data_IF_658968928412
#
_entry.id   IF_658968928412
#
_cell.length_a   1.000
_cell.length_b   1.000
_cell.length_c   1.000
_cell.angle_alpha   90.00
_cell.angle_beta   90.00
_cell.angle_gamma   90.00
#
_symmetry.space_group_name_H-M   'P 1'
#
loop_
_entity.id
_entity.type
_entity.pdbx_description
1 polymer ?
#
# COMPACT_ATOMS: atom_id res chain seq x y z
N UNK A 1 29.45 -48.20 -30.85
CA UNK A 1 29.11 -46.97 -32.18
C UNK A 1 27.55 -47.06 -33.18
N UNK A 2 27.69 -48.22 -33.57
CA UNK A 2 26.57 -48.12 -34.97
C UNK A 2 25.26 -47.47 -34.02
N UNK A 3 24.62 -47.39 -32.44
CA UNK A 3 23.68 -46.95 -32.19
C UNK A 3 23.90 -45.21 -31.91
N UNK A 4 24.73 -44.74 -31.74
CA UNK A 4 25.05 -43.64 -31.67
C UNK A 4 25.21 -42.85 -33.09
N UNK A 5 25.89 -43.33 -34.32
CA UNK A 5 26.10 -43.05 -35.44
C UNK A 5 24.11 -43.06 -36.17
N UNK A 6 23.59 -43.91 -35.69
CA UNK A 6 22.27 -43.84 -36.27
C UNK A 6 21.37 -42.51 -35.64
N UNK A 7 21.66 -42.82 -34.23
CA UNK A 7 20.87 -41.38 -34.09
C UNK A 7 21.20 -40.38 -34.56
N UNK A 8 22.52 -40.11 -34.63
CA UNK A 8 23.09 -38.56 -35.41
C UNK A 8 22.56 -38.20 -36.68
N UNK A 9 22.45 -39.72 -37.27
CA UNK A 9 21.92 -39.55 -38.76
C UNK A 9 20.42 -39.41 -38.58
N UNK A 10 19.42 -39.74 -37.40
CA UNK A 10 17.88 -39.48 -37.01
C UNK A 10 18.20 -38.12 -37.17
N UNK A 11 18.91 -37.56 -36.16
CA UNK A 11 19.12 -36.05 -35.75
C UNK A 11 18.92 -35.04 -36.66
N UNK A 12 19.93 -35.74 -37.85
CA UNK A 12 20.48 -34.63 -38.91
C UNK A 12 18.99 -34.45 -40.20
N UNK A 13 18.24 -35.77 -40.00
CA UNK A 13 17.09 -36.23 -41.14
C UNK A 13 16.16 -35.75 -40.51
N UNK A 14 15.58 -35.63 -39.22
CA UNK A 14 14.87 -34.75 -38.66
C UNK A 14 15.32 -33.43 -37.72
N UNK A 15 16.11 -32.66 -38.33
CA UNK A 15 16.59 -31.80 -37.49
C UNK A 15 15.64 -30.56 -36.65
N UNK A 16 13.68 -30.15 -37.58
CA UNK A 16 13.42 -29.35 -37.02
C UNK A 16 12.43 -30.47 -36.16
N UNK A 17 12.38 -31.50 -36.39
CA UNK A 17 11.47 -32.25 -35.25
C UNK A 17 11.98 -32.08 -33.95
N UNK A 18 13.88 -32.48 -33.92
CA UNK A 18 14.78 -32.49 -32.66
C UNK A 18 14.96 -31.27 -32.22
N UNK A 19 14.86 -29.75 -32.55
CA UNK A 19 15.33 -28.77 -32.06
C UNK A 19 13.79 -28.34 -31.71
N UNK A 20 12.59 -28.36 -32.43
CA UNK A 20 11.65 -28.41 -31.26
C UNK A 20 11.34 -29.53 -30.05
N UNK A 21 11.48 -30.79 -30.36
CA UNK A 21 11.53 -31.37 -29.09
C UNK A 21 12.86 -31.00 -27.73
N UNK A 22 13.90 -30.59 -28.24
CA UNK A 22 15.16 -29.71 -27.35
C UNK A 22 14.40 -28.34 -26.89
N UNK A 23 13.70 -27.61 -27.23
CA UNK A 23 12.96 -26.28 -27.06
C UNK A 23 11.64 -26.53 -26.00
N UNK A 24 10.87 -27.58 -26.39
CA UNK A 24 9.93 -28.27 -25.60
C UNK A 24 10.29 -28.85 -24.27
N UNK A 25 11.29 -29.66 -23.97
CA UNK A 25 11.78 -30.32 -23.50
C UNK A 25 12.44 -28.93 -22.21
N UNK A 26 13.41 -28.50 -22.50
CA UNK A 26 14.57 -27.43 -21.75
C UNK A 26 13.42 -26.28 -21.38
N UNK A 27 12.09 -26.02 -22.10
CA UNK A 27 11.32 -24.89 -21.38
C UNK A 27 10.38 -25.56 -20.52
N UNK A 28 10.09 -27.43 -21.11
CA UNK A 28 9.39 -27.96 -19.59
C UNK A 28 9.88 -28.39 -17.94
N UNK A 29 11.34 -28.51 -18.78
CA UNK A 29 12.21 -28.65 -17.40
C UNK A 29 12.44 -27.34 -16.78
N UNK A 30 12.48 -26.55 -17.33
CA UNK A 30 12.78 -25.21 -16.66
C UNK A 30 11.38 -24.72 -15.82
N UNK A 31 10.28 -25.14 -16.39
CA UNK A 31 8.92 -24.72 -15.88
C UNK A 31 9.02 -25.83 -14.41
N UNK A 32 9.22 -27.21 -14.95
CA UNK A 32 9.18 -28.20 -13.87
C UNK A 32 10.21 -27.58 -12.67
N UNK A 33 11.06 -27.60 -13.22
CA UNK A 33 12.58 -26.57 -12.20
C UNK A 33 11.61 -25.62 -11.05
N UNK A 34 11.17 -24.71 -11.49
CA UNK A 34 10.38 -23.54 -11.09
C UNK A 34 9.24 -23.70 -9.92
N UNK A 35 8.61 -24.91 -10.41
CA UNK A 35 7.72 -25.63 -9.58
C UNK A 35 7.96 -26.25 -8.32
N UNK A 36 9.21 -26.59 -8.53
CA UNK A 36 9.68 -27.73 -7.72
C UNK A 36 10.61 -26.57 -6.48
N UNK A 37 10.77 -25.48 -6.88
CA UNK A 37 11.77 -24.77 -5.98
C UNK A 37 10.20 -23.46 -5.38
N UNK A 38 9.27 -23.34 -5.66
CA UNK A 38 8.07 -22.94 -5.26
C UNK A 38 7.66 -24.12 -4.52
N UNK A 39 7.65 -25.17 -4.07
CA UNK A 39 7.42 -26.13 -3.33
C UNK A 39 8.55 -25.98 -2.32
N UNK A 40 10.00 -25.96 -2.63
CA UNK A 40 11.06 -26.05 -1.35
C UNK A 40 10.78 -24.89 -0.56
N UNK A 41 10.69 -23.58 -0.93
CA UNK A 41 10.17 -22.45 -0.41
C UNK A 41 8.89 -22.86 -0.05
N UNK A 42 7.50 -23.20 -0.08
CA UNK A 42 6.65 -23.30 0.63
C UNK A 42 6.66 -24.42 1.92
N UNK A 43 7.68 -25.05 2.06
CA UNK A 43 7.52 -26.10 2.99
C UNK A 43 9.16 -25.71 3.92
N UNK A 44 9.71 -24.51 3.46
CA UNK A 44 10.75 -24.03 4.09
C UNK A 44 9.48 -23.15 4.99
N UNK A 45 9.26 -22.48 4.64
CA UNK A 45 8.61 -21.23 5.03
C UNK A 45 7.02 -21.76 6.45
N UNK A 46 6.97 -22.84 6.19
CA UNK A 46 5.90 -23.76 6.98
C UNK A 46 6.47 -24.87 8.11
N UNK A 47 8.06 -25.12 8.14
CA UNK A 47 9.12 -25.36 8.74
C UNK A 47 9.15 -24.31 9.88
N UNK A 48 9.18 -23.04 9.42
CA UNK A 48 9.62 -21.66 10.21
C UNK A 48 8.78 -21.69 10.44
N UNK A 49 7.22 -21.58 10.10
CA UNK A 49 5.93 -21.16 10.80
C UNK A 49 5.38 -22.43 12.11
N UNK A 50 5.75 -23.79 11.67
CA UNK A 50 5.64 -24.87 12.65
C UNK A 50 6.66 -24.45 13.95
N UNK A 51 7.65 -23.75 13.58
CA UNK A 51 8.29 -23.44 15.08
C UNK A 51 7.85 -22.32 16.31
N UNK A 52 6.71 -21.36 15.52
CA UNK A 52 5.69 -20.73 16.77
C UNK A 52 4.86 -21.20 16.49
N UNK A 53 3.98 -22.04 15.62
CA UNK A 53 3.41 -22.97 16.31
C UNK A 53 3.62 -23.63 17.63
N UNK A 54 4.66 -24.32 18.02
CA UNK A 54 5.40 -25.34 19.02
C UNK A 54 5.77 -24.47 20.23
N UNK A 55 5.90 -22.87 20.10
CA UNK A 55 5.80 -22.01 21.22
C UNK A 55 4.55 -22.41 22.55
N UNK A 56 5.32 -22.71 23.80
CA UNK A 56 4.21 -23.13 25.04
C UNK A 56 3.78 -21.52 25.37
N UNK A 57 2.19 -22.01 25.28
CA UNK A 57 1.60 -20.36 26.12
C UNK A 57 1.41 -21.10 27.84
N UNK A 58 1.02 -19.62 28.21
CA UNK A 58 0.75 -20.02 29.83
C UNK A 58 -1.01 -20.61 29.57
N UNK A 59 -1.26 -21.05 30.89
CA UNK A 59 -2.67 -21.63 30.91
C UNK A 59 -3.91 -20.49 31.07
N UNK A 60 -3.30 -19.02 31.27
CA UNK A 60 -4.24 -18.10 30.99
C UNK A 60 -3.97 -17.46 30.27
N UNK A 61 -3.24 -17.45 29.31
CA UNK A 61 -2.96 -16.74 28.41
C UNK A 61 -3.87 -17.14 27.10
N UNK A 62 -4.52 -16.05 26.21
CA UNK A 62 -5.34 -16.84 24.78
C UNK A 62 -4.80 -16.37 24.19
N UNK A 63 -4.98 -17.85 22.50
CA UNK A 63 -4.64 -17.30 21.35
C UNK A 63 -4.50 -16.09 20.90
N UNK A 64 -3.71 -15.61 20.04
CA UNK A 64 -3.91 -14.51 19.43
C UNK A 64 -4.88 -14.76 18.19
N UNK A 65 -5.83 -13.89 18.02
CA UNK A 65 -7.01 -13.67 17.03
C UNK A 65 -6.96 -12.83 15.66
N UNK A 66 -6.75 -13.57 14.88
CA UNK A 66 -6.39 -13.05 13.19
C UNK A 66 -7.57 -13.06 12.75
N UNK A 67 -8.11 -11.77 11.88
CA UNK A 67 -9.25 -11.68 10.50
C UNK A 67 -8.27 -11.22 9.48
N UNK A 68 -8.77 -12.37 8.88
CA UNK A 68 -7.92 -11.84 7.15
C UNK A 68 -8.99 -11.60 6.46
N UNK A 69 -8.81 -10.30 5.49
CA UNK A 69 -9.44 -9.86 4.65
C UNK A 69 -9.06 -10.35 3.37
N UNK A 70 -10.17 -11.23 2.63
CA UNK A 70 -9.04 -11.98 1.33
C UNK A 70 -10.47 -11.45 0.34
N UNK A 71 -9.74 -10.74 -0.78
CA UNK A 71 -10.63 -10.51 -2.13
C UNK A 71 -10.02 -11.67 -2.76
N UNK A 72 -10.90 -12.45 -3.37
CA UNK A 72 -10.72 -13.92 -4.56
C UNK A 72 -10.52 -13.36 -5.94
N UNK A 73 -11.19 -11.94 -5.96
CA UNK A 73 -11.17 -11.52 -7.94
C UNK A 73 -9.91 -10.49 -7.56
N UNK A 74 -9.29 -10.60 -7.32
CA UNK A 74 -7.57 -9.86 -7.17
C UNK A 74 -6.67 -10.83 -8.25
N UNK A 75 -6.07 -10.08 -8.83
CA UNK A 75 -5.12 -10.73 -9.74
C UNK A 75 -6.00 -11.81 -10.57
N UNK A 76 -6.59 -11.48 -11.31
CA UNK A 76 -6.87 -11.93 -12.48
C UNK A 76 -7.69 -13.26 -11.79
N UNK A 77 -8.33 -13.47 -10.38
CA UNK A 77 -9.14 -14.87 -9.82
C UNK A 77 -8.11 -15.56 -9.10
N UNK A 78 -7.07 -15.25 -9.30
CA UNK A 78 -5.93 -15.66 -8.74
C UNK A 78 -5.38 -15.97 -7.09
N UNK A 79 -6.20 -15.04 -6.61
CA UNK A 79 -5.51 -14.62 -5.05
C UNK A 79 -6.00 -15.76 -4.37
N UNK A 80 -7.11 -16.16 -4.35
CA UNK A 80 -7.91 -17.36 -3.63
C UNK A 80 -6.49 -18.68 -3.33
N UNK A 81 -6.53 -18.97 -4.72
CA UNK A 81 -5.49 -20.25 -5.09
C UNK A 81 -4.38 -19.91 -4.36
N UNK A 82 -3.68 -18.58 -4.36
CA UNK A 82 -2.19 -18.11 -4.26
C UNK A 82 -2.28 -18.06 -2.84
N UNK A 83 -3.67 -17.33 -2.07
CA UNK A 83 -3.60 -17.39 -0.54
C UNK A 83 -3.92 -19.02 0.11
N UNK A 84 -4.51 -19.92 -0.24
CA UNK A 84 -5.02 -21.18 -0.06
C UNK A 84 -3.84 -21.91 -0.01
N UNK A 85 -2.54 -21.76 -1.25
CA UNK A 85 -1.62 -22.61 -1.22
C UNK A 85 0.08 -22.22 -0.66
N UNK A 86 -0.02 -20.60 -0.24
CA UNK A 86 1.23 -20.10 0.12
C UNK A 86 0.68 -19.47 1.46
N UNK A 87 0.19 -19.22 2.07
CA UNK A 87 -0.08 -17.76 3.35
C UNK A 87 -0.77 -19.24 4.24
N UNK A 88 -2.26 -19.17 3.96
CA UNK A 88 -3.47 -20.11 5.09
C UNK A 88 -2.36 -21.46 5.70
N UNK A 89 -1.35 -22.21 5.19
CA UNK A 89 -0.99 -22.84 6.01
C UNK A 89 0.14 -22.27 6.79
N UNK A 90 0.64 -21.47 6.63
CA UNK A 90 1.76 -20.57 7.00
C UNK A 90 0.66 -19.98 9.01
N UNK A 91 -0.80 -19.56 8.43
CA UNK A 91 -1.01 -19.20 9.18
C UNK A 91 -2.07 -19.69 10.74
N UNK A 92 -2.34 -21.24 10.06
CA UNK A 92 -2.66 -22.23 10.40
C UNK A 92 -1.50 -23.05 11.88
N UNK A 93 -0.52 -23.15 10.79
CA UNK A 93 0.53 -23.71 11.76
C UNK A 93 1.15 -22.85 13.02
N UNK A 94 0.55 -21.52 12.60
CA UNK A 94 1.52 -20.95 13.90
C UNK A 94 0.68 -20.08 15.06
N UNK A 95 -0.16 -21.12 15.39
CA UNK A 95 -1.19 -21.26 16.56
C UNK A 95 -1.37 -20.31 16.70
N UNK A 96 -2.06 -19.34 15.39
CA UNK A 96 -3.00 -18.15 15.95
C UNK A 96 -4.78 -19.07 15.18
N UNK A 97 -5.49 -18.05 15.85
CA UNK A 97 -7.06 -18.63 15.76
C UNK A 97 -7.18 -17.24 14.35
N UNK A 98 -7.54 -17.81 13.18
CA UNK A 98 -7.69 -16.97 11.81
C UNK A 98 -8.90 -17.83 11.42
N UNK A 99 -9.84 -16.19 11.21
CA UNK A 99 -11.22 -16.00 10.66
C UNK A 99 -10.75 -15.90 9.76
N UNK A 100 -11.02 -16.65 8.44
CA UNK A 100 -10.79 -15.89 7.20
C UNK A 100 -12.27 -15.42 6.33
N UNK A 101 -12.19 -13.86 6.31
CA UNK A 101 -13.64 -13.51 5.34
C UNK A 101 -13.05 -12.95 3.91
N UNK A 102 -13.60 -13.65 3.14
CA UNK A 102 -13.96 -13.65 1.35
C UNK A 102 -14.83 -12.56 1.46
N UNK A 103 -14.14 -11.53 0.31
CA UNK A 103 -14.79 -10.43 0.01
C UNK A 103 -15.89 -10.57 -1.51
N UNK A 104 -16.83 -10.64 -1.95
CA UNK A 104 -17.84 -10.56 -3.16
C UNK A 104 -17.62 -9.37 -3.93
N UNK A 105 -17.57 -8.22 -3.70
CA UNK A 105 -17.73 -7.58 -4.21
C UNK A 105 -16.72 -6.26 -3.85
N UNK A 106 -16.93 -5.15 -4.52
CA UNK A 106 -16.03 -3.99 -4.43
C UNK A 106 -17.16 -3.21 -3.35
N UNK A 107 -16.15 -2.35 -2.35
CA UNK A 107 -16.69 -1.27 -1.21
C UNK A 107 -17.42 -2.83 -0.26
N UNK A 108 -17.46 -3.88 -0.36
CA UNK A 108 -17.86 -5.23 0.63
C UNK A 108 -16.76 -4.92 2.28
N UNK A 109 -15.63 -4.80 1.46
CA UNK A 109 -14.69 -4.62 2.49
C UNK A 109 -14.99 -3.37 3.90
N UNK A 110 -15.02 -2.42 3.10
CA UNK A 110 -15.63 -1.16 3.84
C UNK A 110 -16.09 -1.19 4.74
N UNK A 111 -17.35 -1.47 4.49
CA UNK A 111 -19.01 -2.29 5.58
C UNK A 111 -18.67 -3.46 6.35
N UNK A 112 -17.53 -4.53 6.00
CA UNK A 112 -17.66 -5.50 6.84
C UNK A 112 -16.24 -4.86 8.40
N UNK A 113 -15.61 -3.72 7.65
CA UNK A 113 -15.11 -3.23 8.73
C UNK A 113 -15.38 -2.22 9.79
N UNK A 114 -16.85 -1.77 9.35
CA UNK A 114 -17.54 -0.83 10.02
C UNK A 114 -18.28 -2.14 11.23
N UNK A 115 -18.61 -3.26 11.24
CA UNK A 115 -19.45 -4.68 11.82
C UNK A 115 -18.07 -5.14 12.21
N UNK A 116 -16.78 -5.40 12.43
CA UNK A 116 -15.56 -6.32 12.49
C UNK A 116 -15.86 -5.92 14.15
N UNK A 117 -15.62 -6.94 14.82
CA UNK A 117 -15.13 -6.99 16.30
C UNK A 117 -14.00 -7.20 16.86
N UNK A 118 -13.63 -6.79 17.83
CA UNK A 118 -12.38 -6.51 18.28
C UNK A 118 -11.61 -7.54 18.18
N UNK A 119 -9.79 -7.62 17.65
CA UNK A 119 -8.92 -8.38 17.00
C UNK A 119 -8.05 -7.84 17.69
N UNK A 120 -6.78 -8.96 17.34
CA UNK A 120 -5.05 -8.18 18.22
C UNK A 120 -4.68 -8.51 16.95
N UNK A 121 -4.98 -8.54 15.74
CA UNK A 121 -4.50 -8.42 14.02
C UNK A 121 -5.41 -8.40 13.53
N UNK A 122 -5.15 -7.76 12.23
CA UNK A 122 -5.99 -7.24 11.24
C UNK A 122 -5.09 -8.22 9.72
N UNK A 123 -5.11 -8.86 8.64
CA UNK A 123 -4.31 -9.14 7.81
C UNK A 123 -5.27 -8.79 6.23
N UNK A 124 -4.33 -8.60 5.64
CA UNK A 124 -5.22 -7.97 4.51
C UNK A 124 -4.64 -8.56 3.68
N UNK A 125 -5.66 -9.85 2.79
CA UNK A 125 -4.79 -10.46 1.39
C UNK A 125 -5.63 -9.97 0.32
N UNK A 126 -4.69 -9.18 -0.43
CA UNK A 126 -5.05 -8.31 -2.34
C UNK A 126 -4.45 -7.55 -2.27
N UNK A 127 -4.61 -6.43 -3.47
CA UNK A 127 -3.90 -5.80 -4.08
C UNK A 127 -4.14 -4.60 -3.25
N UNK A 128 -3.33 -3.30 -3.88
CA UNK A 128 -3.91 -2.14 -3.48
C UNK A 128 -5.04 -1.20 -3.19
N UNK A 129 -6.19 -1.63 -3.96
CA UNK A 129 -7.36 -1.00 -3.93
C UNK A 129 -8.58 -1.92 -2.73
N UNK A 130 -7.76 -3.23 -2.26
CA UNK A 130 -8.24 -4.09 -1.55
C UNK A 130 -7.24 -3.76 0.13
N UNK A 131 -6.66 -2.85 0.18
CA UNK A 131 -5.82 -2.27 1.17
C UNK A 131 -6.64 -0.98 1.76
N UNK A 132 -6.80 -0.48 0.48
CA UNK A 132 -7.29 1.54 0.92
C UNK A 132 -8.69 1.26 1.01
N UNK A 133 -9.75 -0.01 0.63
CA UNK A 133 -11.15 -0.46 0.68
C UNK A 133 -11.14 -0.75 2.73
N UNK A 134 -10.36 -1.70 3.23
CA UNK A 134 -10.07 -1.66 4.73
C UNK A 134 -9.43 -0.79 4.81
N UNK A 135 -8.66 0.26 5.04
CA UNK A 135 -8.29 1.17 6.08
C UNK A 135 -9.46 2.56 5.68
N UNK A 136 -9.79 2.70 4.81
CA UNK A 136 -11.09 3.44 4.65
C UNK A 136 -12.28 3.18 5.75
N UNK A 137 -12.56 1.63 5.70
CA UNK A 137 -13.67 1.40 6.46
C UNK A 137 -13.11 1.61 8.21
N UNK A 138 -11.79 0.97 8.08
CA UNK A 138 -11.19 1.45 9.53
C UNK A 138 -11.24 2.69 10.19
N UNK A 139 -10.96 3.12 9.18
CA UNK A 139 -11.07 4.81 10.02
C UNK A 139 -12.21 5.32 9.91
N UNK A 140 -12.85 5.07 9.46
CA UNK A 140 -14.64 5.50 9.66
C UNK A 140 -15.12 5.24 10.29
N UNK A 141 -14.86 4.52 11.31
CA UNK A 141 -15.84 3.72 12.50
C UNK A 141 -15.77 5.05 13.47
N UNK A 142 -16.83 4.82 14.60
CA UNK A 142 -16.58 6.15 15.45
C UNK A 142 -15.77 5.67 16.68
N UNK A 143 -15.21 4.16 16.72
CA UNK A 143 -13.92 4.02 17.34
C UNK A 143 -13.23 3.79 16.83
N UNK A 144 -12.77 4.46 16.35
CA UNK A 144 -11.53 3.76 15.27
C UNK A 144 -9.67 4.48 16.04
N UNK A 145 -10.20 4.89 17.34
CA UNK A 145 -8.61 5.62 17.92
C UNK A 145 -8.24 3.90 18.70
N UNK A 146 -9.25 2.91 18.63
CA UNK A 146 -8.89 1.72 19.47
C UNK A 146 -8.73 0.80 18.71
N UNK A 147 -9.36 1.01 17.15
CA UNK A 147 -8.82 0.04 15.70
C UNK A 147 -7.78 0.32 15.54
N UNK A 148 -7.20 1.45 15.42
CA UNK A 148 -5.96 2.33 14.57
C UNK A 148 -4.98 1.46 15.41
N UNK A 149 -4.93 0.96 16.89
CA UNK A 149 -3.84 0.54 17.87
C UNK A 149 -3.57 -0.54 17.13
N UNK A 150 -4.33 -1.64 16.54
CA UNK A 150 -4.41 -3.17 16.05
C UNK A 150 -3.18 -3.25 14.78
N UNK A 151 -2.51 -3.58 14.83
CA UNK A 151 -1.29 -3.95 13.63
C UNK A 151 -1.93 -4.78 12.76
N UNK A 152 -1.87 -4.23 11.37
CA UNK A 152 -2.24 -4.64 10.19
C UNK A 152 -0.88 -5.15 9.30
N UNK A 153 -1.69 -6.38 8.84
CA UNK A 153 -0.42 -7.15 7.85
C UNK A 153 -0.82 -7.07 6.76
N UNK A 154 -0.02 -7.01 5.91
CA UNK A 154 -0.60 -7.17 4.10
C UNK A 154 0.21 -8.39 3.68
N UNK A 155 -0.24 -9.20 2.97
CA UNK A 155 -0.26 -9.80 2.11
C UNK A 155 -0.52 -9.89 0.41
N UNK A 156 0.60 -9.44 -0.35
CA UNK A 156 0.60 -9.04 -2.09
C UNK A 156 -0.03 -10.20 -2.60
N UNK A 157 -1.38 -10.54 -2.86
CA UNK A 157 -2.05 -11.05 -4.13
C UNK A 157 -2.32 -10.47 -5.06
N UNK A 158 -1.96 -9.10 -5.57
CA UNK A 158 -2.14 -8.27 -5.66
C UNK A 158 -1.18 -8.36 -7.76
N UNK A 159 -1.32 -7.94 -8.16
CA UNK A 159 -0.80 -7.63 -9.67
C UNK A 159 0.09 -6.50 -9.65
N UNK A 160 0.06 -5.30 -9.20
CA UNK A 160 0.71 -3.91 -8.40
C UNK A 160 0.50 -3.98 -6.47
N UNK A 161 1.33 -4.13 -5.71
CA UNK A 161 1.59 -3.91 -4.44
C UNK A 161 2.48 -2.70 -4.13
N UNK A 162 1.93 -1.66 -3.77
CA UNK A 162 3.47 -0.58 -3.66
C UNK A 162 3.53 -0.98 -2.60
N UNK A 163 2.85 -1.18 -1.28
CA UNK A 163 3.00 -0.97 -0.02
C UNK A 163 4.09 -2.54 0.34
N UNK A 164 4.29 -3.16 -0.05
CA UNK A 164 4.80 -4.82 0.07
C UNK A 164 5.83 -4.56 -0.35
N UNK A 165 6.47 -2.98 -1.14
CA UNK A 165 7.88 -2.88 -1.32
C UNK A 165 8.09 -2.26 0.10
N UNK A 166 7.34 -1.68 0.41
CA UNK A 166 8.42 -1.01 1.60
C UNK A 166 8.31 -1.51 3.14
N UNK A 167 7.04 -2.70 3.24
CA UNK A 167 7.28 -3.26 4.35
C UNK A 167 8.14 -4.40 4.24
N UNK A 168 7.89 -5.39 3.29
CA UNK A 168 8.81 -6.67 2.97
C UNK A 168 9.60 -6.41 2.17
N UNK A 169 10.41 -7.45 1.83
CA UNK A 169 11.41 -8.26 1.45
C UNK A 169 11.19 -8.22 -0.40
N UNK A 170 11.73 -8.10 -1.33
CA UNK A 170 11.50 -7.05 -2.78
C UNK A 170 12.05 -8.60 -3.32
N UNK A 171 11.24 -9.38 -3.81
CA UNK A 171 11.82 -10.64 -4.41
C UNK A 171 11.09 -10.52 -6.09
N UNK A 172 11.62 -11.35 -6.58
CA UNK A 172 10.53 -11.47 -8.03
C UNK A 172 10.39 -12.69 -7.91
N UNK A 173 10.46 -13.62 -7.22
CA UNK A 173 9.31 -14.84 -6.87
C UNK A 173 8.48 -14.60 -6.52
N UNK A 174 6.88 -14.64 -6.63
CA UNK A 174 5.63 -14.53 -6.36
C UNK A 174 4.87 -14.99 -5.01
N UNK A 175 5.45 -16.17 -5.37
CA UNK A 175 5.36 -17.45 -4.10
C UNK A 175 6.38 -16.79 -2.38
N UNK A 176 8.05 -16.48 -3.00
CA UNK A 176 8.72 -16.53 -1.79
C UNK A 176 8.15 -15.03 -1.32
N UNK A 177 7.69 -13.60 -1.86
CA UNK A 177 7.23 -12.40 -1.51
C UNK A 177 5.69 -13.00 -0.67
N UNK A 178 5.00 -13.56 -1.07
CA UNK A 178 3.86 -13.80 -0.28
C UNK A 178 3.92 -15.15 1.27
N UNK A 179 5.01 -15.41 0.79
CA UNK A 179 5.50 -16.61 2.63
C UNK A 179 6.41 -15.52 2.68
N UNK A 180 6.93 -14.87 2.32
CA UNK A 180 7.94 -13.81 3.23
C UNK A 180 7.27 -13.01 4.28
N UNK A 181 6.02 -12.10 3.14
CA UNK A 181 5.24 -11.45 4.00
C UNK A 181 4.30 -12.21 5.11
N UNK A 182 4.08 -13.22 5.26
CA UNK A 182 2.91 -13.97 6.12
C UNK A 182 4.05 -14.31 7.03
N UNK A 183 5.39 -14.82 7.12
CA UNK A 183 5.94 -14.80 8.12
C UNK A 183 6.48 -13.91 8.97
N UNK A 184 6.54 -12.40 7.99
CA UNK A 184 6.86 -10.92 8.86
C UNK A 184 5.81 -10.61 9.66
N UNK A 185 4.77 -11.20 9.58
CA UNK A 185 3.29 -10.98 10.15
C UNK A 185 3.70 -11.85 11.64
N UNK A 186 4.10 -12.64 11.01
CA UNK A 186 3.61 -13.94 12.15
C UNK A 186 5.54 -13.77 13.55
N UNK A 187 6.40 -12.83 13.04
CA UNK A 187 7.11 -12.21 13.65
C UNK A 187 7.01 -11.31 14.68
N UNK A 188 6.24 -10.57 14.22
CA UNK A 188 5.17 -9.63 14.83
C UNK A 188 6.01 -8.12 15.05
N UNK A 189 7.23 -7.69 14.22
CA UNK A 189 7.64 -6.11 14.26
C UNK A 189 6.82 -5.93 13.38
N UNK A 190 6.53 -3.92 13.91
CA UNK A 190 5.27 -3.24 13.23
C UNK A 190 5.89 -2.13 13.03
N UNK A 191 5.87 -1.49 11.89
CA UNK A 191 6.16 0.19 11.81
C UNK A 191 5.00 0.90 11.50
N UNK A 192 4.96 2.08 12.44
CA UNK A 192 3.76 3.22 12.52
C UNK A 192 3.86 3.83 10.75
N UNK A 193 2.59 3.65 9.95
CA UNK A 193 2.38 3.98 8.52
C UNK A 193 1.76 5.89 8.74
N UNK A 194 2.23 6.93 8.16
CA UNK A 194 0.85 8.03 7.48
C UNK A 194 -0.45 7.76 7.30
N UNK A 195 -1.24 8.25 7.30
CA UNK A 195 -2.65 8.14 6.13
C UNK A 195 -2.98 9.49 5.72
N UNK A 196 -3.02 10.01 4.30
CA UNK A 196 -4.04 10.82 4.04
C UNK A 196 -5.15 10.65 3.86
N UNK A 197 -5.70 11.69 4.70
CA UNK A 197 -7.32 12.00 4.48
C UNK A 197 -7.89 12.78 3.68
N UNK A 198 -8.62 12.50 2.34
CA UNK A 198 -9.25 12.75 1.47
C UNK A 198 -10.37 13.10 2.03
N UNK A 199 -10.95 14.70 1.97
CA UNK A 199 -12.21 14.14 2.19
C UNK A 199 -13.01 15.57 1.41
N UNK A 200 -14.05 15.02 0.66
CA UNK A 200 -15.15 15.64 -0.19
C UNK A 200 -16.19 16.65 0.50
N UNK A 201 -16.39 17.45 -0.14
CA UNK A 201 -18.22 18.68 0.73
C UNK A 201 -19.04 17.96 0.53
N UNK A 202 -19.18 16.80 -0.64
CA UNK A 202 -20.26 15.85 -0.56
C UNK A 202 -20.17 14.37 -0.53
N UNK A 203 -18.93 14.15 -0.42
CA UNK A 203 -19.09 12.36 0.39
C UNK A 203 -18.37 12.39 1.53
N UNK A 204 -18.13 10.52 2.17
CA UNK A 204 -17.42 10.83 3.47
C UNK A 204 -16.22 11.06 3.14
N UNK A 205 -15.10 10.74 4.38
CA UNK A 205 -13.83 11.23 4.15
C UNK A 205 -12.98 9.23 3.57
N UNK A 206 -12.16 9.90 2.11
CA UNK A 206 -11.77 8.68 1.83
C UNK A 206 -10.40 8.99 2.39
N UNK A 207 -9.60 7.46 2.59
CA UNK A 207 -8.39 7.30 3.27
C UNK A 207 -7.50 6.60 2.33
N UNK A 208 -5.85 7.42 2.80
CA UNK A 208 -4.64 6.80 1.05
C UNK A 208 -3.86 6.58 2.21
N UNK A 209 -3.07 5.52 1.96
CA UNK A 209 -1.33 5.18 1.98
C UNK A 209 -0.34 5.90 1.39
N UNK A 210 -0.55 6.00 0.18
CA UNK A 210 0.45 6.60 -1.17
C UNK A 210 -0.05 8.06 -1.19
N UNK A 211 -1.14 8.28 -1.96
CA UNK A 211 -1.32 9.85 -2.49
C UNK A 211 -2.78 9.29 -3.40
N UNK A 212 -2.69 10.77 -3.32
CA UNK A 212 -3.77 10.99 -4.73
C UNK A 212 -2.94 11.39 -6.35
N UNK A 213 -2.95 11.24 -7.29
CA UNK A 213 -2.93 11.06 -8.22
C UNK A 213 -4.01 12.47 -9.08
N UNK A 214 -3.63 12.93 -10.20
CA UNK A 214 -4.21 13.57 -10.70
C UNK A 214 -3.93 14.29 -12.11
N UNK A 215 -4.21 13.65 -13.14
CA UNK A 215 -3.49 14.16 -14.72
C UNK A 215 -3.21 13.07 -15.24
N UNK A 216 -2.54 13.65 -16.57
CA UNK A 216 -2.22 13.37 -17.94
C UNK A 216 -1.74 11.34 -17.84
N UNK A 217 -1.16 11.37 -17.12
CA UNK A 217 0.09 9.88 -16.68
C UNK A 217 -0.81 8.88 -15.77
N UNK A 218 -1.69 9.32 -14.97
CA UNK A 218 -2.57 8.82 -14.21
C UNK A 218 -4.02 8.26 -15.07
N UNK A 219 -4.71 9.12 -16.28
CA UNK A 219 -5.61 8.73 -17.66
C UNK A 219 -4.23 7.72 -18.33
N UNK A 220 -3.21 8.01 -18.78
CA UNK A 220 -2.79 6.60 -19.43
C UNK A 220 -2.97 5.51 -18.44
N UNK A 221 -2.60 5.26 -17.19
CA UNK A 221 -2.50 4.28 -16.36
C UNK A 221 -3.50 3.77 -16.36
N UNK A 222 -5.15 4.24 -16.26
CA UNK A 222 -6.03 3.60 -16.27
C UNK A 222 -6.41 3.38 -18.09
N UNK A 223 -5.98 3.54 -18.83
CA UNK A 223 -6.05 3.36 -20.07
C UNK A 223 -5.04 1.77 -20.23
N UNK A 224 -3.96 1.89 -19.60
CA UNK A 224 -3.17 0.77 -20.33
C UNK A 224 -3.75 -0.91 -20.06
N UNK A 225 -4.87 -1.11 -19.16
CA UNK A 225 -5.61 -2.17 -19.42
C UNK A 225 -6.26 -2.41 -20.57
N UNK A 226 -7.04 -1.44 -21.35
CA UNK A 226 -7.54 -1.34 -22.38
C UNK A 226 -7.13 -2.19 -23.70
N UNK A 227 -5.59 -1.67 -23.67
CA UNK A 227 -4.60 -2.24 -24.67
C UNK A 227 -4.19 -3.83 -24.36
N UNK A 228 -4.86 -4.63 -23.61
CA UNK A 228 -3.96 -5.97 -23.22
C UNK A 228 -4.11 -6.83 -24.69
N UNK A 229 -4.05 -6.30 -26.27
CA UNK A 229 -4.10 -7.19 -26.79
C UNK A 229 -2.52 -6.65 -27.67
N UNK A 230 -1.85 -5.49 -27.37
CA UNK A 230 -0.65 -5.25 -27.63
C UNK A 230 0.69 -6.20 -27.09
N UNK A 231 0.15 -6.70 -25.65
CA UNK A 231 1.17 -7.24 -25.35
C UNK A 231 2.11 -6.72 -24.34
N UNK A 232 3.47 -6.65 -25.03
CA UNK A 232 4.49 -5.81 -24.35
C UNK A 232 4.11 -4.49 -24.55
N UNK A 233 3.85 -4.34 -26.05
CA UNK A 233 3.94 -3.11 -26.06
C UNK A 233 3.34 -1.97 -25.57
N UNK A 234 2.11 -2.37 -24.64
CA UNK A 234 0.59 -1.94 -24.38
C UNK A 234 1.08 -0.57 -23.66
N UNK A 235 1.87 -0.66 -22.93
CA UNK A 235 2.46 0.79 -22.12
C UNK A 235 2.80 1.44 -23.35
N UNK A 236 3.65 1.39 -23.33
CA UNK A 236 4.01 2.82 -25.04
C UNK A 236 2.94 3.08 -25.64
N UNK A 237 2.09 2.19 -25.96
CA UNK A 237 1.26 2.35 -26.78
C UNK A 237 0.31 3.52 -26.50
N UNK A 238 -0.24 3.16 -24.87
CA UNK A 238 -1.50 3.75 -24.46
C UNK A 238 -0.03 5.19 -24.19
N UNK A 239 0.50 5.59 -23.41
CA UNK A 239 1.01 6.91 -23.93
C UNK A 239 0.78 7.36 -25.54
N UNK A 240 1.53 6.42 -26.36
CA UNK A 240 1.23 7.27 -27.80
C UNK A 240 0.07 7.74 -28.15
N UNK A 241 -0.96 6.87 -27.73
CA UNK A 241 -2.27 6.92 -28.30
C UNK A 241 -2.87 8.26 -27.50
N UNK A 242 -2.36 8.66 -26.47
CA UNK A 242 -3.04 9.45 -25.48
C UNK A 242 -2.24 10.74 -26.07
N UNK A 243 -0.73 10.63 -26.47
CA UNK A 243 -0.42 11.39 -26.77
C UNK A 243 -1.49 12.20 -28.43
N UNK A 244 -1.51 11.22 -28.81
CA UNK A 244 -2.06 11.75 -30.43
C UNK A 244 -3.39 12.34 -30.44
N UNK A 245 -4.36 11.29 -29.53
CA UNK A 245 -5.53 12.15 -28.98
C UNK A 245 -5.42 14.01 -28.59
N UNK A 246 -4.84 14.32 -27.66
CA UNK A 246 -4.86 15.61 -27.57
C UNK A 246 -3.49 15.91 -26.91
N UNK A 247 -2.37 16.39 -27.27
CA UNK A 247 -1.23 17.57 -26.43
C UNK A 247 -1.31 18.84 -26.95
N UNK A 248 -0.71 19.82 -25.56
CA UNK A 248 -0.53 19.05 -24.23
C UNK A 248 -1.59 19.29 -23.67
N UNK A 249 -1.96 17.80 -22.61
CA UNK A 249 -2.79 17.83 -21.58
C UNK A 249 -2.57 18.46 -20.29
N UNK A 250 -2.91 19.80 -20.36
CA UNK A 250 -2.50 21.00 -19.03
C UNK A 250 -4.01 20.86 -17.96
N UNK A 251 -3.86 20.39 -16.99
CA UNK A 251 -4.91 20.94 -15.78
C UNK A 251 -4.86 22.12 -15.02
N UNK A 252 -5.48 23.07 -14.98
CA UNK A 252 -5.55 24.09 -14.84
C UNK A 252 -6.16 23.40 -13.02
N UNK A 253 -5.59 23.93 -11.99
CA UNK A 253 -6.02 23.60 -10.50
C UNK A 253 -5.62 24.93 -9.56
N UNK A 254 -6.32 25.42 -8.79
CA UNK A 254 -6.11 26.61 -7.28
C UNK A 254 -5.56 25.37 -6.16
N UNK A 255 -4.98 25.55 -5.83
CA UNK A 255 -4.18 25.06 -4.88
C UNK A 255 -4.01 26.08 -3.00
N UNK A 256 -4.87 25.83 -2.05
CA UNK A 256 -4.39 26.68 -1.31
C UNK A 256 -3.56 25.44 -0.16
N UNK A 257 -2.83 26.14 0.46
CA UNK A 257 -2.04 25.41 1.83
C UNK A 257 -1.55 26.12 2.56
N UNK A 258 -1.26 25.10 3.52
CA UNK A 258 -0.26 25.50 5.13
C UNK A 258 1.24 25.57 4.75
N UNK A 259 1.76 26.24 5.41
CA UNK A 259 3.37 25.40 6.04
C UNK A 259 3.10 24.69 6.65
N UNK A 260 4.32 23.66 6.07
CA UNK A 260 4.78 22.56 7.01
C UNK A 260 4.96 23.09 8.51
N UNK A 261 4.70 22.39 9.50
CA UNK A 261 4.78 22.27 10.48
C UNK A 261 5.62 21.06 10.94
N UNK A 262 6.76 21.18 11.83
CA UNK A 262 7.44 20.55 12.42
C UNK A 262 6.76 19.21 13.33
N UNK A 263 6.86 17.76 13.20
CA UNK A 263 6.27 16.70 13.08
C UNK A 263 6.88 16.58 15.23
N UNK A 264 5.87 16.22 15.53
CA UNK A 264 5.77 16.53 17.48
C UNK A 264 6.97 15.20 17.66
N UNK A 265 7.46 14.94 18.18
CA UNK A 265 9.34 14.06 18.40
C UNK A 265 7.83 12.73 19.17
N UNK A 266 8.45 11.81 18.95
CA UNK A 266 8.08 9.86 19.25
C UNK A 266 8.43 10.22 20.85
N UNK A 267 7.82 10.74 21.20
CA UNK A 267 7.61 10.69 23.00
C UNK A 267 6.57 9.29 23.20
N UNK A 268 7.23 8.23 23.87
CA UNK A 268 5.80 7.23 24.25
C UNK A 268 4.74 7.72 24.91
N UNK A 269 3.72 7.39 24.53
CA UNK A 269 2.45 7.52 25.35
C UNK A 269 2.66 7.67 26.89
N UNK A 270 3.12 8.32 27.54
CA UNK A 270 3.10 8.02 28.76
C UNK A 270 1.51 8.28 29.52
N UNK A 271 1.07 7.33 29.29
CA UNK A 271 -0.85 7.37 30.12
C UNK A 271 0.08 7.59 31.46
N UNK A 272 -0.17 9.00 32.08
CA UNK A 272 0.23 9.66 33.28
C UNK A 272 -0.48 7.91 34.43
N UNK A 273 0.48 7.50 35.83
CA UNK A 273 0.01 6.95 36.26
C UNK A 273 -1.38 6.96 37.38
N UNK A 274 -2.38 6.24 36.93
CA UNK A 274 -3.54 6.66 38.47
C UNK A 274 -3.21 7.61 39.22
N UNK A 275 -3.49 8.86 39.51
CA UNK A 275 -3.37 9.56 40.66
C UNK A 275 -3.90 8.52 42.13
N UNK A 276 -3.07 8.54 43.14
CA UNK A 276 -3.90 7.97 44.31
C UNK A 276 -4.90 8.16 44.44
N UNK A 277 -5.49 7.60 45.48
CA UNK A 277 -7.18 8.04 45.77
C UNK A 277 -7.28 9.24 46.49
N UNK A 278 -6.46 9.71 47.66
CA UNK A 278 -6.48 10.98 48.35
C UNK A 278 -5.80 12.36 47.22
N UNK A 279 -5.20 12.07 46.08
CA UNK A 279 -5.07 12.73 45.33
C UNK A 279 -5.76 13.55 44.30
N UNK A 280 -7.09 11.98 44.52
CA UNK A 280 -8.15 12.63 43.62
C UNK A 280 -9.03 13.17 44.61
N UNK A 281 -9.18 12.64 46.10
CA UNK A 281 -10.53 13.53 46.75
C UNK A 281 -9.60 14.82 46.84
N UNK A 282 -8.72 14.76 47.18
CA UNK A 282 -8.19 16.05 47.42
C UNK A 282 -7.96 17.41 45.83
N UNK A 283 -7.86 16.58 45.08
CA UNK A 283 -8.36 17.64 43.38
C UNK A 283 -9.97 17.77 43.21
N UNK A 284 -10.77 16.76 43.97
CA UNK A 284 -11.81 17.39 43.63
C UNK A 284 -12.66 17.97 44.92
N UNK A 285 -12.21 17.94 45.78
CA UNK A 285 -11.96 19.35 46.82
C UNK A 285 -11.44 20.12 46.83
N UNK A 286 -10.52 20.20 45.77
CA UNK A 286 -9.68 21.61 45.61
C UNK A 286 -10.32 22.51 44.29
N UNK A 287 -10.95 21.90 43.08
CA UNK A 287 -12.00 22.08 42.10
C UNK A 287 -13.28 22.13 42.34
N UNK A 288 -14.18 21.78 43.78
CA UNK A 288 -14.69 22.15 44.46
C UNK A 288 -15.23 23.81 44.91
N UNK A 289 -13.59 24.08 45.74
CA UNK A 289 -13.55 25.16 46.23
C UNK A 289 -13.35 26.43 45.77
N UNK A 290 -12.56 26.22 44.76
CA UNK A 290 -12.27 26.85 43.59
C UNK A 290 -12.09 25.91 42.17
N UNK A 291 -13.10 26.14 41.51
CA UNK A 291 -13.40 25.54 40.21
C UNK A 291 -12.32 26.43 39.17
N UNK A 292 -11.47 25.47 38.45
CA UNK A 292 -10.48 25.79 37.84
C UNK A 292 -11.47 26.90 36.85
N UNK A 293 -11.09 28.11 36.56
CA UNK A 293 -11.98 29.35 35.50
C UNK A 293 -11.26 28.68 34.47
N UNK A 294 -12.52 28.56 33.57
CA UNK A 294 -12.88 28.25 32.17
C UNK A 294 -11.96 29.10 31.84
N UNK A 295 -10.52 28.65 31.18
CA UNK A 295 -9.65 29.60 30.32
C UNK A 295 -10.39 30.00 28.67
N UNK A 296 -11.11 30.79 28.64
CA UNK A 296 -11.41 31.25 27.15
C UNK A 296 -10.84 30.49 26.70
N UNK A 297 -11.79 30.07 25.60
CA UNK A 297 -10.62 29.24 24.66
C UNK A 297 -10.22 30.06 24.00
N UNK A 298 -8.43 29.80 23.89
CA UNK A 298 -8.12 30.45 23.37
C UNK A 298 -8.77 30.79 21.32
N UNK A 299 -9.37 31.54 21.09
CA UNK A 299 -9.28 31.29 19.50
C UNK A 299 -7.81 30.84 18.67
N UNK A 300 -8.25 29.91 17.97
CA UNK A 300 -7.13 29.75 17.28
C UNK A 300 -6.76 30.48 16.71
N UNK A 301 -5.29 31.32 16.29
CA UNK A 301 -4.73 32.40 15.83
C UNK A 301 -5.53 31.71 14.45
N UNK A 302 -5.58 32.53 13.62
CA UNK A 302 -6.20 32.11 11.94
C UNK A 302 -5.48 31.68 11.06
N UNK A 303 -5.32 30.67 10.84
CA UNK A 303 -3.94 29.86 9.96
C UNK A 303 -4.23 30.59 8.92
N UNK A 304 -2.43 31.01 8.25
CA UNK A 304 -2.45 31.56 7.07
C UNK A 304 -2.35 30.70 5.77
N UNK A 305 -3.50 30.64 5.37
CA UNK A 305 -3.44 30.28 4.15
C UNK A 305 -2.87 30.72 2.80
N UNK A 306 -1.84 29.95 2.04
CA UNK A 306 -0.98 30.34 0.49
C UNK A 306 -2.08 29.76 -0.34
N UNK A 307 -2.27 30.75 -1.23
CA UNK A 307 -3.30 30.38 -2.56
C UNK A 307 -2.47 30.17 -3.87
N UNK A 308 -2.04 29.26 -4.76
CA UNK A 308 -1.14 29.16 -5.78
C UNK A 308 -1.99 28.37 -6.90
N UNK A 309 -2.15 28.93 -7.79
CA UNK A 309 -2.80 28.58 -8.98
C UNK A 309 -1.60 28.12 -9.89
N UNK A 310 -1.79 26.75 -10.15
CA UNK A 310 -0.79 25.71 -10.68
C UNK A 310 -1.54 24.97 -12.11
N UNK A 311 -0.70 25.33 -13.54
CA UNK A 311 -0.96 24.39 -14.68
C UNK A 311 -0.13 23.71 -14.70
N UNK A 312 0.11 22.47 -14.47
CA UNK A 312 1.28 21.36 -14.66
C UNK A 312 -0.37 20.12 -15.45
N UNK A 313 0.98 18.88 -16.23
CA UNK A 313 0.33 17.89 -16.55
C UNK A 313 0.13 16.48 -15.86
N UNK A 314 0.11 16.47 -14.29
CA UNK A 314 0.20 15.97 -13.28
C UNK A 314 0.41 16.16 -11.68
N UNK A 315 -0.13 16.56 -11.03
CA UNK A 315 -0.30 16.59 -9.71
C UNK A 315 -0.26 15.27 -8.72
N UNK A 316 0.75 15.64 -8.08
CA UNK A 316 0.70 14.18 -7.09
C UNK A 316 1.29 15.00 -5.78
N UNK A 317 -0.10 14.30 -5.15
CA UNK A 317 0.13 14.29 -3.68
C UNK A 317 0.43 13.12 -2.41
N UNK A 318 1.40 12.82 -2.03
CA UNK A 318 1.91 11.73 -1.71
C UNK A 318 2.50 12.01 -0.53
N UNK A 319 2.29 10.14 0.42
CA UNK A 319 3.24 10.77 1.84
C UNK A 319 4.66 10.02 1.51
N UNK A 320 5.44 10.34 2.58
CA UNK A 320 6.79 9.34 2.94
C UNK A 320 6.81 7.81 2.94
N UNK A 321 5.53 7.24 2.84
CA UNK A 321 5.14 5.58 3.42
C UNK A 321 6.20 4.46 2.09
N UNK A 322 6.99 5.46 1.23
CA UNK A 322 8.01 4.39 0.60
C UNK A 322 9.01 4.17 1.78
N UNK A 323 9.62 5.20 2.65
CA UNK A 323 10.49 4.83 3.32
C UNK A 323 9.68 4.97 4.84
N UNK A 324 9.46 4.11 5.22
CA UNK A 324 8.34 4.62 6.83
C UNK A 324 9.56 4.97 7.82
N UNK A 325 10.19 3.83 7.65
CA UNK A 325 11.80 4.28 8.48
C UNK A 325 12.76 5.19 9.17
N UNK A 326 12.82 6.17 7.76
CA UNK A 326 13.41 7.62 7.64
C UNK A 326 12.48 8.78 8.26
N UNK A 327 13.19 9.06 9.37
CA UNK A 327 12.50 9.96 9.76
C UNK A 327 12.84 11.33 8.83
N UNK A 328 11.39 11.90 8.96
CA UNK A 328 11.54 13.30 7.89
C UNK A 328 10.61 14.34 8.82
N UNK A 329 11.30 15.80 8.62
CA UNK A 329 10.87 16.57 9.13
C UNK A 329 9.32 16.89 8.69
N UNK A 330 8.77 16.68 7.67
CA UNK A 330 7.87 17.09 6.49
C UNK A 330 7.16 15.72 6.48
N UNK A 331 5.52 16.60 6.51
CA UNK A 331 4.40 15.90 6.56
C UNK A 331 4.04 15.28 5.00
N UNK A 332 3.43 16.13 4.17
CA UNK A 332 2.83 15.64 3.11
C UNK A 332 4.51 16.29 1.74
N UNK A 333 4.46 15.21 0.91
CA UNK A 333 5.04 15.57 -0.51
C UNK A 333 3.84 15.90 -1.73
N UNK A 334 3.67 17.49 -1.87
CA UNK A 334 3.17 17.56 -2.92
C UNK A 334 4.19 18.10 -4.46
N UNK A 335 4.20 16.60 -5.37
CA UNK A 335 5.04 17.08 -6.29
C UNK A 335 4.46 17.48 -7.58
N UNK A 336 4.83 18.38 -8.08
CA UNK A 336 3.95 19.01 -9.28
C UNK A 336 4.79 18.56 -10.64
N UNK A 337 4.64 17.39 -11.46
CA UNK A 337 5.25 17.06 -12.66
C UNK A 337 4.71 17.67 -13.64
N UNK A 338 5.87 18.26 -14.49
CA UNK A 338 5.52 19.14 -15.42
C UNK A 338 5.32 20.55 -15.86
N UNK A 339 6.18 21.78 -16.08
CA UNK A 339 5.53 23.03 -16.53
C UNK A 339 5.53 22.55 -18.01
N UNK A 340 3.93 23.01 -18.94
CA UNK A 340 3.55 22.42 -19.90
C UNK A 340 4.46 23.19 -21.25
N UNK A 341 5.99 24.11 -20.88
CA UNK A 341 6.88 24.48 -21.84
C UNK A 341 7.83 23.72 -21.61
N UNK A 342 8.47 23.02 -20.79
CA UNK A 342 9.57 22.08 -20.96
C UNK A 342 9.38 20.64 -21.45
N UNK A 343 8.71 19.94 -21.33
CA UNK A 343 8.24 18.28 -21.87
C UNK A 343 7.79 18.24 -23.10
N UNK A 344 8.69 17.38 -24.04
CA UNK A 344 8.14 16.73 -25.57
C UNK A 344 7.04 15.89 -25.44
N UNK A 345 6.38 15.50 -26.25
CA UNK A 345 5.64 14.65 -26.67
C UNK A 345 6.45 12.90 -26.48
N UNK A 346 7.39 12.73 -27.10
CA UNK A 346 8.72 11.79 -27.16
C UNK A 346 9.12 11.53 -25.62
N UNK A 347 9.33 12.66 -24.84
CA UNK A 347 9.80 12.48 -23.45
C UNK A 347 8.84 12.16 -22.83
N UNK A 348 7.87 12.28 -22.76
CA UNK A 348 6.04 12.05 -22.10
C UNK A 348 5.83 10.49 -22.86
N UNK A 349 6.48 9.78 -23.52
CA UNK A 349 6.24 8.31 -23.67
C UNK A 349 7.53 7.80 -22.80
N UNK A 350 8.77 8.07 -23.14
CA UNK A 350 9.55 7.65 -22.55
C UNK A 350 9.65 7.76 -20.94
N UNK A 351 9.14 8.66 -20.56
CA UNK A 351 9.25 9.41 -19.23
C UNK A 351 8.19 8.48 -18.82
N UNK A 352 6.74 8.57 -19.46
CA UNK A 352 5.84 7.60 -18.80
C UNK A 352 6.21 5.86 -18.70
N UNK A 353 6.40 5.00 -19.44
CA UNK A 353 7.23 4.06 -19.14
C UNK A 353 8.01 4.05 -17.88
N UNK A 354 8.79 4.92 -17.76
CA UNK A 354 10.48 5.08 -16.82
C UNK A 354 9.43 5.14 -15.33
N UNK A 355 8.55 5.93 -15.49
CA UNK A 355 7.64 6.98 -14.40
C UNK A 355 6.79 5.46 -13.79
N UNK A 356 5.72 4.95 -14.77
CA UNK A 356 5.62 3.80 -14.34
C UNK A 356 6.97 2.65 -12.94
N UNK A 357 7.97 3.28 -13.42
CA UNK A 357 9.13 2.87 -12.39
C UNK A 357 9.73 3.61 -11.52
N UNK A 358 9.49 4.72 -11.11
CA UNK A 358 9.88 5.58 -10.60
C UNK A 358 10.59 6.45 -10.89
N UNK A 359 10.52 7.73 -10.59
CA UNK A 359 11.38 8.75 -10.99
C UNK A 359 11.04 10.04 -9.89
N UNK A 360 11.62 10.76 -8.82
CA UNK A 360 11.27 11.93 -8.39
C UNK A 360 11.94 13.28 -8.51
N UNK A 361 12.53 13.30 -9.71
CA UNK A 361 14.33 14.32 -9.76
C UNK A 361 13.81 15.77 -10.11
N UNK A 362 12.59 16.07 -10.42
CA UNK A 362 12.17 17.03 -10.89
C UNK A 362 10.72 17.84 -10.22
N UNK A 363 10.44 17.72 -9.16
CA UNK A 363 9.03 18.16 -8.50
C UNK A 363 9.48 19.83 -7.57
N UNK A 364 8.55 20.50 -7.70
CA UNK A 364 9.11 21.38 -6.78
C UNK A 364 7.75 20.68 -5.79
N UNK A 365 8.59 20.36 -4.34
CA UNK A 365 7.73 20.02 -3.73
C UNK A 365 7.70 20.26 -2.16
N UNK A 366 6.34 20.72 -2.22
CA UNK A 366 5.42 21.92 -1.21
C UNK A 366 5.17 20.80 0.10
N UNK A 367 5.30 21.25 1.19
CA UNK A 367 5.06 20.08 2.38
C UNK A 367 4.10 21.05 2.66
N UNK A 368 3.00 20.61 2.93
CA UNK A 368 1.60 20.96 3.38
C UNK A 368 0.79 20.14 4.51
N UNK A 369 -0.08 20.97 5.15
CA UNK A 369 -0.88 20.05 6.06
C UNK A 369 -2.58 19.89 6.02
N UNK A 370 -2.40 20.44 5.23
CA UNK A 370 -4.05 20.52 4.51
C UNK A 370 -3.91 21.30 2.70
N UNK A 371 -5.01 20.30 1.57
CA UNK A 371 -5.10 21.26 0.75
C UNK A 371 -6.53 21.20 0.08
N UNK A 372 -6.57 22.10 -0.20
CA UNK A 372 -8.29 22.36 -1.11
C UNK A 372 -7.75 22.18 -2.70
N UNK A 373 -8.74 21.58 -3.42
CA UNK A 373 -8.00 21.51 -5.32
C UNK A 373 -9.61 22.11 -5.32
N UNK A 374 -9.73 22.99 -6.40
CA UNK A 374 -10.77 23.41 -6.95
C UNK A 374 -10.74 22.93 -8.42
N UNK A 375 -11.93 22.65 -9.11
CA UNK A 375 -13.03 21.85 -10.47
C UNK A 375 -11.42 21.86 -11.38
N UNK A 376 -11.45 20.77 -11.70
CA UNK A 376 -11.12 20.09 -13.20
C UNK A 376 -12.15 19.00 -13.60
N UNK A 377 -12.65 18.76 -14.54
CA UNK A 377 -13.15 17.85 -15.21
C UNK A 377 -12.44 16.74 -15.13
N UNK A 378 -12.78 15.39 -14.96
CA UNK A 378 -12.04 14.52 -15.23
C UNK A 378 -11.66 13.61 -13.62
N UNK A 379 -10.90 12.37 -13.23
CA UNK A 379 -11.05 11.42 -12.49
C UNK A 379 -9.94 11.73 -11.78
N UNK A 380 -9.57 11.51 -10.32
CA UNK A 380 -8.56 11.63 -9.12
C UNK A 380 -7.96 9.37 -9.04
N UNK A 381 -7.10 9.12 -9.22
CA UNK A 381 -6.45 8.22 -8.72
C UNK A 381 -5.68 8.28 -7.55
N UNK A 382 -6.85 7.60 -6.64
CA UNK A 382 -6.15 7.38 -5.01
C UNK A 382 -5.20 5.75 -4.77
N UNK A 383 -4.33 5.86 -4.28
CA UNK A 383 -3.91 4.81 -4.49
C UNK A 383 -4.52 3.62 -5.37
N UNK A 384 -4.35 3.88 -6.90
CA UNK A 384 -4.47 3.06 -7.86
C UNK A 384 -6.08 2.80 -8.18
N UNK A 385 -7.12 3.43 -7.38
CA UNK A 385 -8.56 3.68 -7.61
C UNK A 385 -8.66 4.95 -8.52
N UNK A 386 -10.02 4.43 -8.95
CA UNK A 386 -10.50 6.18 -9.66
C UNK A 386 -11.83 6.20 -8.80
N UNK A 387 -11.44 7.60 -8.69
CA UNK A 387 -12.73 8.37 -7.74
C UNK A 387 -12.98 9.86 -9.05
N UNK A 388 -14.15 10.70 -8.68
CA UNK A 388 -14.42 11.83 -9.52
C UNK A 388 -13.78 12.40 -9.00
N UNK A 389 -13.20 13.84 -10.13
CA UNK A 389 -12.66 15.01 -9.73
C UNK A 389 -12.93 16.25 -9.12
N UNK A 390 -13.45 16.30 -7.86
CA UNK A 390 -14.13 17.32 -6.95
C UNK A 390 -12.97 18.24 -6.06
N UNK A 391 -13.83 18.98 -5.78
CA UNK A 391 -13.01 19.81 -4.52
C UNK A 391 -12.90 19.24 -3.34
N UNK A 392 -11.91 18.55 -2.67
CA UNK A 392 -11.27 17.86 -1.91
C UNK A 392 -10.22 18.73 -0.82
N UNK A 393 -10.39 18.25 0.38
CA UNK A 393 -9.59 19.00 1.63
C UNK A 393 -8.90 17.32 2.02
N UNK A 394 -7.50 17.42 1.78
CA UNK A 394 -6.19 16.83 1.99
C UNK A 394 -6.17 16.93 3.23
N UNK A 395 -5.48 15.90 4.17
CA UNK A 395 -5.14 16.40 5.28
C UNK A 395 -3.77 14.69 5.78
N UNK A 396 -3.17 14.94 6.42
CA UNK A 396 -2.32 13.83 6.84
C UNK A 396 -2.51 13.73 8.40
N UNK A 397 -2.23 12.31 8.17
CA UNK A 397 -2.91 11.81 9.75
C UNK A 397 -1.35 11.02 10.06
N UNK A 398 -0.29 11.93 10.75
CA UNK A 398 1.08 10.93 10.92
C UNK A 398 0.82 9.78 12.11
N UNK A 399 1.52 8.59 11.59
CA UNK A 399 1.40 7.22 12.18
C UNK A 399 -0.08 6.66 12.99
N UNK A 400 -0.99 7.07 12.23
CA UNK A 400 -2.21 6.90 12.46
C UNK A 400 -2.63 5.10 12.46
N UNK A 401 -1.84 4.43 11.83
CA UNK A 401 -2.15 3.13 11.52
C UNK A 401 -0.58 2.55 11.98
N UNK A 402 -0.23 0.97 12.21
CA UNK A 402 0.94 0.29 12.43
C UNK A 402 0.73 -0.99 11.61
N UNK A 403 1.57 -1.54 11.18
CA UNK A 403 2.06 -2.41 10.19
C UNK A 403 3.09 -3.04 10.27
N UNK A 404 2.67 -4.64 10.14
CA UNK A 404 3.76 -5.66 10.02
C UNK A 404 5.06 -5.45 8.84
N UNK A 405 5.77 -5.19 9.55
CA UNK A 405 7.39 -5.08 8.51
C UNK A 405 8.34 -6.12 9.10
N UNK A 406 9.14 -6.62 7.69
CA UNK A 406 10.37 -7.78 7.96
C UNK A 406 11.57 -6.96 8.67
N UNK A 407 11.72 -7.00 9.41
CA UNK A 407 13.06 -6.99 10.19
C UNK A 407 14.35 -6.48 9.28
N UNK A 408 14.66 -7.30 8.55
CA UNK A 408 15.32 -7.24 6.99
C UNK A 408 15.52 -6.03 6.07
N UNK A 409 14.04 -6.12 5.76
CA UNK A 409 13.91 -4.86 5.20
C UNK A 409 13.73 -3.32 5.90
N UNK A 410 13.47 -3.38 7.28
CA UNK A 410 13.40 -2.14 8.25
C UNK A 410 14.95 -1.86 8.07
N UNK A 411 15.94 -2.94 8.53
CA UNK A 411 17.24 -2.32 8.23
C UNK A 411 17.56 -1.91 7.31
N UNK A 412 17.12 -2.88 6.42
CA UNK A 412 17.86 -1.99 4.53
C UNK A 412 17.04 -0.65 4.55
N UNK A 413 15.71 -0.20 5.22
CA UNK A 413 15.86 0.83 4.82
C UNK A 413 16.70 1.69 5.72
N UNK A 414 16.82 1.62 6.90
CA UNK A 414 17.02 2.50 7.71
C UNK A 414 18.76 2.88 7.32
N UNK A 415 19.67 1.70 6.50
CA UNK A 415 21.11 2.00 5.29
C UNK A 415 20.87 2.90 4.35
N UNK A 416 20.16 2.87 3.74
CA UNK A 416 19.46 3.30 2.17
C UNK A 416 19.50 5.04 2.75
N UNK A 417 20.90 5.44 3.01
CA UNK A 417 20.92 6.83 2.98
C UNK A 417 20.49 8.16 1.82
#
# INVERSE_FOLDING_TARGET
>A
MARVVKVFRTLRNHWKKSTFAVCVLSYGGHWLYGKHCDNVLRREACIEARAFGHQLIGPQEHLKKAIVILNPAACNRKANSLFEKNAAPILHLAGVEVKIVKTDYEGQAKKLMELMDQTDMLIIAGGDGTLQEVITGLLRRVDEETFSKIPIGFIPLGSSNSLSQSLHLVSDNKVQHITSATLSILKGETVPLDVLQIKSEKEQPVFALFGLRWGAFRDVTASISKYWYLGPLKTRAAHWFSSLKQWPQSHQASLSYLAPVPRPPDLPTEIPPRPNLLYRIYRRLKNYWNPPIEEPQKEPEPERWESKDISTLELTVSTHNKNPVKRVSTDIIVALHGNVCIINSIEFLLIGVVYCLQREDDSMVITLDSDSLTEGAGFYGIDNEEYEAMSVEVRLLPRKLRFFCSAERREQLAQAQ
#
